data_IF_540019350060
#
_entry.id   IF_540019350060
#
_cell.length_a   1.000
_cell.length_b   1.000
_cell.length_c   1.000
_cell.angle_alpha   90.00
_cell.angle_beta   90.00
_cell.angle_gamma   90.00
#
_symmetry.space_group_name_H-M   'P 1'
#
loop_
_entity.id
_entity.type
_entity.pdbx_description
1 polymer ?
#
# COMPACT_ATOMS: atom_id res chain seq x y z
N UNK A 1 -18.57 5.91 -1.99
CA UNK A 1 -16.93 4.86 -2.17
C UNK A 1 -16.07 4.31 -1.50
N UNK A 2 -15.68 3.36 -1.76
CA UNK A 2 -14.44 2.97 -0.42
C UNK A 2 -13.38 3.92 -0.40
N UNK A 3 -12.93 4.14 0.75
CA UNK A 3 -11.23 4.76 0.79
C UNK A 3 -10.20 3.40 0.00
N UNK A 4 -9.48 5.02 -0.56
CA UNK A 4 -8.48 3.95 -1.05
C UNK A 4 -6.98 4.25 0.23
N UNK A 5 -5.83 2.80 0.07
CA UNK A 5 -5.13 3.07 0.49
C UNK A 5 -4.00 4.58 0.45
N UNK A 6 -4.05 4.89 1.99
CA UNK A 6 -3.35 6.20 1.58
C UNK A 6 -1.81 5.62 3.10
N UNK A 7 -0.32 6.38 2.82
CA UNK A 7 1.23 6.83 3.06
C UNK A 7 -0.13 6.77 5.19
N UNK A 8 -0.59 7.70 5.19
CA UNK A 8 -1.12 8.20 6.51
C UNK A 8 -1.94 7.00 7.22
N UNK A 9 -2.14 5.34 6.06
CA UNK A 9 -3.22 4.74 7.49
C UNK A 9 -1.72 3.28 7.39
N UNK A 10 -0.49 3.61 7.60
CA UNK A 10 0.41 3.02 8.21
C UNK A 10 0.91 4.26 9.67
N UNK A 11 0.83 3.44 10.54
CA UNK A 11 1.28 3.89 11.69
C UNK A 11 2.51 3.80 12.22
N UNK A 12 2.64 2.34 12.32
CA UNK A 12 4.31 2.03 12.62
C UNK A 12 4.48 0.61 11.64
N UNK A 13 6.04 0.49 11.88
CA UNK A 13 6.67 -0.46 10.87
C UNK A 13 6.20 -2.09 10.80
N UNK A 14 5.64 -2.22 12.25
CA UNK A 14 4.77 -3.28 11.91
C UNK A 14 3.35 -3.85 11.14
N UNK A 15 2.83 -2.61 10.93
CA UNK A 15 1.85 -2.61 9.73
C UNK A 15 2.18 -2.98 7.94
N UNK A 16 3.43 -3.33 8.06
CA UNK A 16 4.23 -3.74 6.76
C UNK A 16 3.86 -5.27 6.50
N UNK A 17 3.61 -5.74 7.82
CA UNK A 17 3.42 -7.16 7.59
C UNK A 17 1.74 -7.94 7.20
N UNK A 18 1.10 -6.90 7.82
CA UNK A 18 -0.14 -7.08 7.30
C UNK A 18 -0.63 -5.76 5.66
N UNK A 19 0.13 -5.61 4.77
CA UNK A 19 0.03 -4.87 3.55
C UNK A 19 -0.90 -5.12 2.80
N UNK A 20 -1.41 -6.63 2.17
CA UNK A 20 -2.15 -7.31 1.64
C UNK A 20 -3.87 -7.01 2.37
N UNK A 21 -3.65 -6.67 3.24
CA UNK A 21 -5.19 -6.15 4.10
C UNK A 21 -5.14 -4.43 4.14
N UNK A 22 -4.29 -4.05 4.38
CA UNK A 22 -4.20 -2.36 4.17
C UNK A 22 -3.99 -2.05 3.17
N UNK A 23 -3.89 -2.55 1.84
CA UNK A 23 -3.92 -2.47 0.61
C UNK A 23 -5.08 -2.44 0.06
N UNK A 24 -6.35 -1.64 -0.27
CA UNK A 24 -7.53 -1.19 -0.70
C UNK A 24 -7.65 -0.73 -1.77
N UNK A 25 -7.94 -0.61 -3.25
CA UNK A 25 -8.46 -0.20 -4.34
C UNK A 25 -9.97 0.34 -4.12
N UNK A 26 -10.59 1.37 -4.36
CA UNK A 26 -11.62 1.87 -4.12
C UNK A 26 -12.36 1.58 -5.79
N UNK A 27 -11.56 1.01 -6.97
CA UNK A 27 -12.04 0.68 -7.62
C UNK A 27 -11.99 -0.87 -8.08
N UNK A 28 -12.10 -1.68 -7.21
CA UNK A 28 -11.13 -3.30 -6.97
C UNK A 28 -12.33 -3.76 -8.07
N UNK A 29 -13.81 -3.25 -7.86
CA UNK A 29 -14.74 -3.98 -8.39
C UNK A 29 -14.69 -3.41 -10.17
N UNK A 30 -13.80 -2.20 -10.54
CA UNK A 30 -14.23 -1.62 -11.72
C UNK A 30 -13.47 -2.08 -12.43
N UNK A 31 -12.08 -2.42 -12.00
CA UNK A 31 -10.76 -3.14 -12.92
C UNK A 31 -10.94 -4.61 -12.84
N UNK A 32 -10.32 -4.92 -14.46
CA UNK A 32 -9.73 -6.48 -14.66
C UNK A 32 -8.51 -7.13 -13.84
N UNK A 33 -8.42 -7.94 -13.18
CA UNK A 33 -7.84 -8.70 -12.46
C UNK A 33 -6.43 -8.19 -12.22
N UNK A 34 -5.22 -7.85 -13.48
CA UNK A 34 -3.87 -7.95 -13.90
C UNK A 34 -4.19 -6.66 -13.53
N UNK A 35 -4.78 -5.47 -14.01
CA UNK A 35 -4.40 -4.06 -12.89
C UNK A 35 -4.75 -4.35 -12.19
N UNK A 36 -5.56 -4.80 -11.41
CA UNK A 36 -5.84 -4.67 -10.17
C UNK A 36 -4.37 -5.27 -9.03
N UNK A 37 -4.08 -6.50 -9.30
CA UNK A 37 -2.55 -6.63 -8.91
C UNK A 37 -1.06 -5.81 -9.11
N UNK A 38 -1.26 -4.90 -10.28
CA UNK A 38 0.03 -4.59 -11.30
C UNK A 38 -0.06 -3.36 -9.90
N UNK A 39 -1.28 -2.79 -9.54
CA UNK A 39 -1.42 -1.59 -8.65
C UNK A 39 -1.48 -1.93 -7.07
N UNK A 40 -1.83 -3.00 -6.83
CA UNK A 40 -1.33 -3.63 -5.39
C UNK A 40 -0.16 -3.52 -5.36
N UNK A 41 1.16 -3.76 -6.19
CA UNK A 41 2.20 -4.39 -5.85
C UNK A 41 3.10 -2.49 -6.14
N UNK A 42 2.38 -1.61 -6.86
CA UNK A 42 2.41 -0.63 -6.68
C UNK A 42 2.63 0.13 -5.40
N UNK A 43 1.11 0.00 -4.90
CA UNK A 43 0.96 0.20 -3.25
C UNK A 43 1.71 0.28 -2.36
N UNK A 44 2.49 -1.77 -2.22
CA UNK A 44 3.18 -2.02 -1.42
C UNK A 44 4.23 -1.68 -1.81
N UNK A 45 4.96 -1.29 -2.68
CA UNK A 45 6.17 -0.73 -2.69
C UNK A 45 6.48 0.73 -2.20
N UNK A 46 5.13 1.31 -2.42
CA UNK A 46 5.31 2.75 -2.45
C UNK A 46 5.15 2.80 -0.77
N UNK A 47 4.47 1.68 -0.09
CA UNK A 47 4.08 1.89 1.53
C UNK A 47 6.01 1.61 2.06
N UNK A 48 6.39 0.80 1.78
CA UNK A 48 7.60 -0.06 2.20
C UNK A 48 8.36 1.43 2.20
N UNK A 49 8.23 1.82 0.79
CA UNK A 49 10.02 2.84 0.67
C UNK A 49 9.93 3.97 1.34
N UNK A 50 8.37 4.58 1.73
CA UNK A 50 8.11 5.42 2.66
C UNK A 50 8.21 5.50 4.33
N UNK A 51 8.42 4.23 4.58
CA UNK A 51 8.47 3.60 5.84
C UNK A 51 9.89 3.45 5.81
N UNK A 52 10.82 3.12 4.97
CA UNK A 52 12.45 3.06 4.93
C UNK A 52 12.87 4.30 5.15
N UNK A 53 12.26 5.67 4.41
CA UNK A 53 12.03 6.49 4.20
C UNK A 53 12.31 7.54 5.37
N UNK A 54 11.07 7.74 6.34
CA UNK A 54 10.63 8.06 7.55
C UNK A 54 11.41 7.20 8.79
N UNK A 55 11.97 6.36 8.65
CA UNK A 55 12.42 5.65 9.49
C UNK A 55 14.11 5.98 9.24
N UNK A 56 14.76 6.25 7.99
CA UNK A 56 16.24 6.78 8.40
C UNK A 56 17.25 5.33 7.49
N UNK A 57 16.61 4.50 7.29
CA UNK A 57 16.78 3.13 6.39
C UNK A 57 17.05 3.12 5.38
N UNK A 58 17.70 4.26 4.66
CA UNK A 58 18.06 4.73 3.54
C UNK A 58 19.14 4.93 3.05
N UNK A 59 20.21 5.09 3.82
CA UNK A 59 21.89 4.69 3.52
C UNK A 59 22.40 4.11 2.84
#
# INVERSE_FOLDING_TARGET
MAKRTSVNDIENIEDLNDLERIVKDKRNHKRADAKKERRNRHYVKLLIRQQIKSDGLDD
#
